data_IF_149817533292
#
_entry.id   IF_149817533292
#
_cell.length_a   1.000
_cell.length_b   1.000
_cell.length_c   1.000
_cell.angle_alpha   90.00
_cell.angle_beta   90.00
_cell.angle_gamma   90.00
#
_symmetry.space_group_name_H-M   'P 1'
#
loop_
_entity.id
_entity.type
_entity.pdbx_description
1 polymer ?
#
# COMPACT_ATOMS: atom_id res chain seq x y z
N UNK A 1 -0.25 -31.01 59.85
CA UNK A 1 -0.36 -31.36 58.91
C UNK A 1 -1.62 -30.38 58.20
N UNK A 2 -3.08 -30.18 58.86
CA UNK A 2 -4.52 -29.23 58.29
C UNK A 2 -3.99 -27.77 57.57
N UNK A 3 -3.26 -27.14 58.24
CA UNK A 3 -3.10 -25.94 58.09
C UNK A 3 -2.19 -25.29 56.40
N UNK A 4 -1.05 -26.26 56.32
CA UNK A 4 -0.51 -25.99 54.83
C UNK A 4 -1.63 -26.26 53.79
N UNK A 5 -2.64 -27.21 53.98
CA UNK A 5 -3.31 -27.31 52.70
C UNK A 5 -4.34 -26.04 52.64
N UNK A 6 -4.61 -25.57 53.52
CA UNK A 6 -5.81 -24.26 53.08
C UNK A 6 -4.48 -23.08 52.74
N UNK A 7 -3.13 -23.36 52.92
CA UNK A 7 -2.72 -21.88 51.99
C UNK A 7 -2.46 -22.61 50.41
N UNK A 8 -2.21 -23.69 50.42
CA UNK A 8 -2.26 -23.86 48.73
C UNK A 8 -3.68 -23.81 47.78
N UNK A 9 -4.69 -24.65 49.28
CA UNK A 9 -6.00 -24.09 48.09
C UNK A 9 -6.46 -22.67 48.09
N UNK A 10 -5.90 -21.56 49.06
CA UNK A 10 -6.12 -20.41 48.98
C UNK A 10 -5.10 -19.61 47.56
N UNK A 11 -3.96 -20.22 47.57
CA UNK A 11 -3.04 -19.48 46.53
C UNK A 11 -3.64 -20.01 45.28
N UNK A 12 -3.98 -21.16 45.06
CA UNK A 12 -4.30 -22.27 43.78
C UNK A 12 -5.87 -21.42 43.40
N UNK A 13 -6.63 -20.45 44.20
CA UNK A 13 -7.83 -20.05 43.80
C UNK A 13 -7.77 -18.84 43.68
N UNK A 14 -6.81 -17.92 43.96
CA UNK A 14 -6.13 -16.72 43.44
C UNK A 14 -5.11 -16.78 42.09
N UNK A 15 -4.68 -17.79 41.85
CA UNK A 15 -4.18 -18.38 40.86
C UNK A 15 -5.52 -18.76 39.89
N UNK A 16 -6.34 -19.51 40.30
CA UNK A 16 -7.63 -20.11 39.20
C UNK A 16 -8.46 -18.40 38.63
N UNK A 17 -8.30 -17.20 39.20
CA UNK A 17 -9.24 -16.74 39.62
C UNK A 17 -8.29 -14.86 38.69
N UNK A 18 -6.70 -15.25 39.31
CA UNK A 18 -6.25 -14.60 37.86
C UNK A 18 -6.22 -14.71 36.68
N UNK A 19 -6.70 -16.15 36.47
CA UNK A 19 -6.29 -16.48 34.86
C UNK A 19 -8.09 -16.54 34.24
N UNK A 20 -8.97 -16.59 35.39
CA UNK A 20 -10.81 -16.50 35.00
C UNK A 20 -10.41 -14.88 34.77
N UNK A 21 -10.08 -13.92 35.15
CA UNK A 21 -10.31 -12.46 35.07
C UNK A 21 -8.79 -11.83 34.03
N UNK A 22 -8.57 -12.96 33.06
CA UNK A 22 -7.42 -12.64 31.73
C UNK A 22 -8.75 -13.25 30.36
N UNK A 23 -9.61 -12.87 30.36
CA UNK A 23 -10.67 -13.05 29.38
C UNK A 23 -11.88 -12.65 29.40
N UNK A 24 -11.99 -11.08 29.75
CA UNK A 24 -13.16 -10.17 29.54
C UNK A 24 -12.88 -9.12 29.07
N UNK A 25 -11.95 -8.62 28.39
CA UNK A 25 -12.09 -7.51 27.63
C UNK A 25 -12.60 -8.53 26.27
N UNK A 26 -14.04 -8.12 25.66
CA UNK A 26 -14.23 -8.50 24.71
C UNK A 26 -13.71 -7.65 23.42
N UNK A 27 -12.47 -7.97 22.75
CA UNK A 27 -11.52 -6.96 21.79
C UNK A 27 -12.89 -6.68 20.81
N UNK A 28 -13.61 -5.70 21.04
CA UNK A 28 -14.91 -5.83 20.01
C UNK A 28 -14.41 -5.20 18.59
N UNK A 29 -14.03 -6.58 17.78
CA UNK A 29 -14.24 -6.27 16.43
C UNK A 29 -15.42 -6.30 16.13
N UNK A 30 -15.89 -4.94 15.57
CA UNK A 30 -17.09 -4.56 15.33
C UNK A 30 -17.41 -4.79 13.34
N UNK A 31 -18.34 -5.77 13.32
CA UNK A 31 -18.73 -5.88 11.84
C UNK A 31 -19.70 -5.01 11.73
N UNK A 32 -19.97 -4.06 10.65
CA UNK A 32 -20.86 -3.39 10.26
C UNK A 32 -21.11 -3.19 8.51
N UNK A 33 -22.74 -3.39 7.71
CA UNK A 33 -23.14 -3.39 6.68
C UNK A 33 -22.91 -2.32 6.06
N UNK A 34 -22.81 -1.66 4.86
CA UNK A 34 -22.51 -0.86 4.29
C UNK A 34 -21.28 -0.32 4.57
N UNK A 35 -21.29 1.16 3.65
CA UNK A 35 -19.82 2.16 3.87
C UNK A 35 -20.19 2.91 5.59
N UNK A 36 -18.86 3.30 5.60
CA UNK A 36 -18.56 4.07 7.31
C UNK A 36 -19.80 5.40 6.69
N UNK A 37 -20.55 5.70 8.27
CA UNK A 37 -21.41 7.01 8.40
C UNK A 37 -21.03 7.76 7.78
N UNK A 38 -19.62 8.23 8.30
CA UNK A 38 -18.60 9.75 8.69
C UNK A 38 -17.66 9.42 8.18
N UNK A 39 -17.35 10.26 7.23
CA UNK A 39 -16.21 10.86 6.48
C UNK A 39 -14.69 10.50 7.11
N UNK A 40 -13.62 9.69 7.02
CA UNK A 40 -12.91 9.41 8.12
C UNK A 40 -11.70 9.78 7.23
N UNK A 41 -10.37 9.97 7.27
CA UNK A 41 -9.00 9.89 7.29
C UNK A 41 -8.64 8.40 6.23
N UNK A 42 -9.19 7.14 7.12
CA UNK A 42 -8.61 5.61 6.66
C UNK A 42 -10.02 5.53 5.26
N UNK A 43 -11.08 5.55 4.96
CA UNK A 43 -11.95 5.91 4.23
C UNK A 43 -11.60 6.78 3.12
N UNK A 44 -11.27 7.92 3.45
CA UNK A 44 -10.80 8.76 2.19
C UNK A 44 -9.53 7.90 0.82
N UNK A 45 -8.40 7.20 2.14
CA UNK A 45 -7.78 6.93 1.23
C UNK A 45 -8.01 5.56 0.78
N UNK A 46 -9.07 4.96 1.35
CA UNK A 46 -9.55 3.49 0.42
C UNK A 46 -9.97 4.22 -0.69
N UNK A 47 -10.71 5.41 -0.87
CA UNK A 47 -11.53 5.90 -2.27
C UNK A 47 -10.28 6.30 -3.17
N UNK A 48 -8.87 6.87 -2.45
CA UNK A 48 -8.09 7.08 -3.66
C UNK A 48 -8.03 6.06 -4.43
N UNK A 49 -7.55 4.91 -3.41
CA UNK A 49 -7.24 3.46 -4.44
C UNK A 49 -8.00 3.04 -5.39
N UNK A 50 -9.15 3.27 -4.79
CA UNK A 50 -10.27 2.57 -5.92
C UNK A 50 -10.69 3.27 -6.81
N UNK A 51 -10.56 4.62 -6.72
CA UNK A 51 -10.36 5.38 -7.83
C UNK A 51 -9.35 5.81 -8.67
N UNK A 52 -8.60 4.58 -8.72
CA UNK A 52 -7.13 4.42 -9.41
C UNK A 52 -6.33 5.63 -9.39
N UNK A 53 -6.28 6.22 -8.34
CA UNK A 53 -5.33 6.95 -7.73
C UNK A 53 -4.41 7.52 -6.70
N UNK A 54 -3.93 5.89 -6.70
CA UNK A 54 -3.04 5.17 -6.18
C UNK A 54 -1.49 5.65 -5.83
N UNK A 55 -1.33 4.96 -4.67
CA UNK A 55 0.33 5.11 -3.78
C UNK A 55 1.39 5.20 -4.62
N UNK A 56 1.48 4.13 -5.49
CA UNK A 56 2.88 4.23 -7.13
C UNK A 56 2.73 5.43 -7.55
N UNK A 57 1.26 6.17 -8.43
CA UNK A 57 1.35 6.99 -8.97
C UNK A 57 1.54 8.41 -8.22
N UNK A 58 1.67 8.69 -6.44
CA UNK A 58 1.57 9.67 -5.56
C UNK A 58 3.04 10.34 -5.48
N UNK A 59 3.34 11.18 -6.31
CA UNK A 59 5.05 11.61 -6.10
C UNK A 59 4.87 12.31 -4.42
N UNK A 60 4.02 13.60 -4.46
CA UNK A 60 3.74 14.34 -3.21
C UNK A 60 2.23 14.20 -2.67
N UNK A 61 2.31 14.35 -1.20
CA UNK A 61 1.01 14.80 -0.80
C UNK A 61 1.59 16.15 0.35
N UNK A 62 0.93 17.26 0.37
CA UNK A 62 2.24 18.27 0.43
C UNK A 62 0.61 19.33 0.84
N UNK A 63 0.57 20.38 1.96
CA UNK A 63 -0.50 20.96 2.14
C UNK A 63 -1.99 20.59 1.84
N UNK A 64 -2.73 19.30 1.97
CA UNK A 64 -3.57 18.94 1.85
C UNK A 64 -3.88 18.72 -0.35
N UNK A 65 -2.80 19.10 -0.69
CA UNK A 65 -2.42 18.78 -2.07
C UNK A 65 -2.06 17.42 -2.73
N UNK A 66 -2.54 16.10 -3.29
CA UNK A 66 -1.98 15.09 -3.88
C UNK A 66 -1.52 15.77 -5.48
N UNK A 67 -0.04 15.69 -5.75
CA UNK A 67 0.34 15.45 -6.72
C UNK A 67 0.71 13.64 -7.06
N UNK A 68 0.19 13.80 -8.40
CA UNK A 68 0.15 12.29 -8.96
C UNK A 68 0.98 12.37 -10.58
N UNK A 69 1.68 11.44 -10.83
CA UNK A 69 1.92 10.54 -12.24
C UNK A 69 0.47 9.90 -12.89
N UNK A 70 0.56 9.79 -14.14
CA UNK A 70 -0.10 9.06 -15.38
C UNK A 70 0.98 8.57 -16.70
N UNK A 71 1.25 7.61 -16.76
CA UNK A 71 1.94 7.24 -17.75
C UNK A 71 0.98 7.59 -19.29
N UNK A 72 1.59 7.83 -20.15
CA UNK A 72 0.93 7.68 -21.76
C UNK A 72 1.88 7.93 -22.74
N UNK A 73 1.50 7.05 -23.69
CA UNK A 73 2.48 6.86 -25.02
C UNK A 73 2.96 7.74 -25.23
N UNK A 74 3.15 8.89 -24.97
CA UNK A 74 4.16 10.53 -25.33
C UNK A 74 5.10 10.51 -24.03
N UNK A 75 4.92 9.82 -22.88
CA UNK A 75 5.82 10.14 -21.83
C UNK A 75 5.14 10.30 -20.52
N UNK A 76 5.12 10.73 -19.25
CA UNK A 76 4.82 11.32 -18.48
C UNK A 76 3.60 12.38 -18.10
N UNK A 77 2.39 12.55 -17.60
CA UNK A 77 1.57 13.54 -17.80
C UNK A 77 1.67 13.31 -15.79
N UNK A 78 1.13 14.83 -15.45
CA UNK A 78 1.02 15.20 -14.03
C UNK A 78 -0.20 15.48 -13.80
N UNK A 79 -0.61 15.65 -12.76
CA UNK A 79 -2.18 16.11 -11.84
C UNK A 79 -1.85 16.40 -10.67
N UNK A 80 -2.88 17.12 -10.60
CA UNK A 80 -2.94 17.88 -8.59
C UNK A 80 -4.47 17.93 -8.54
N UNK A 81 -4.88 17.79 -7.45
CA UNK A 81 -5.79 17.96 -6.88
C UNK A 81 -6.29 18.21 -5.00
N UNK A 82 -7.10 18.20 -4.62
CA UNK A 82 -6.89 18.65 -3.51
C UNK A 82 -7.82 17.40 -2.08
N UNK A 83 -7.39 17.17 -1.07
CA UNK A 83 -8.51 16.66 -0.23
C UNK A 83 -10.04 16.81 -0.26
N UNK A 84 -10.24 18.24 -0.61
CA UNK A 84 -11.64 18.41 -0.99
C UNK A 84 -12.17 17.73 -1.76
N UNK A 85 -11.47 18.13 -2.87
CA UNK A 85 -12.05 17.25 -3.94
C UNK A 85 -12.08 15.74 -4.61
N UNK A 86 -11.30 15.50 -3.67
CA UNK A 86 -11.70 14.06 -3.44
C UNK A 86 -12.22 13.90 -2.76
N UNK A 87 -12.92 14.49 -1.61
CA UNK A 87 -13.96 14.42 -0.78
C UNK A 87 -15.00 14.57 -1.27
N UNK A 88 -15.39 15.24 -2.03
CA UNK A 88 -16.52 16.69 -2.87
C UNK A 88 -17.35 14.88 -3.88
N UNK A 89 -15.94 14.44 -4.59
CA UNK A 89 -16.18 13.21 -5.42
C UNK A 89 -17.00 11.91 -5.07
N UNK A 90 -16.78 11.56 -3.66
CA UNK A 90 -17.56 10.57 -3.37
C UNK A 90 -18.49 11.31 -2.06
N UNK A 91 -18.83 12.54 -1.66
CA UNK A 91 -19.76 12.97 -0.73
C UNK A 91 -21.35 12.40 -0.91
N UNK A 92 -21.55 11.67 -2.05
CA UNK A 92 -22.55 11.29 -2.03
C UNK A 92 -23.16 10.07 -1.22
N UNK A 93 -21.68 9.32 -1.00
CA UNK A 93 -21.66 7.96 0.05
C UNK A 93 -22.17 8.43 0.94
N UNK A 94 -22.20 9.32 1.36
CA UNK A 94 -23.42 9.90 2.76
C UNK A 94 -24.38 10.28 2.75
N UNK A 95 -24.77 10.56 1.22
CA UNK A 95 -26.28 10.80 1.35
C UNK A 95 -27.48 10.00 1.87
N UNK A 96 -29.06 10.40 2.35
CA UNK A 96 -29.98 9.36 2.75
C UNK A 96 -30.50 8.84 2.19
N UNK A 97 -30.23 9.26 0.28
CA UNK A 97 -31.07 8.31 -1.08
C UNK A 97 -30.47 7.56 -1.47
N UNK A 98 -29.32 6.74 -0.70
CA UNK A 98 -27.67 5.68 -0.96
C UNK A 98 -28.11 4.68 -1.91
N UNK A 99 -30.10 4.55 -2.11
CA UNK A 99 -29.90 3.07 -2.68
C UNK A 99 -29.36 2.40 -3.64
N UNK A 100 -28.58 2.75 -4.60
CA UNK A 100 -28.16 2.49 -6.03
C UNK A 100 -27.00 2.88 -6.57
N UNK A 101 -26.31 3.67 -5.55
CA UNK A 101 -24.74 4.26 -6.05
C UNK A 101 -23.46 3.91 -5.96
N UNK A 102 -23.56 2.85 -5.26
CA UNK A 102 -22.65 1.49 -5.53
C UNK A 102 -21.39 1.69 -6.64
N UNK A 103 -21.88 1.76 -7.70
CA UNK A 103 -21.36 1.59 -9.19
C UNK A 103 -20.82 2.79 -9.72
N UNK A 104 -21.18 4.15 -9.19
CA UNK A 104 -20.11 5.08 -9.68
C UNK A 104 -19.65 5.74 -8.59
N UNK A 105 -18.50 5.49 -7.94
CA UNK A 105 -17.61 6.42 -7.06
C UNK A 105 -16.39 6.82 -8.69
N UNK A 106 -16.70 8.17 -8.76
CA UNK A 106 -16.55 8.88 -9.62
C UNK A 106 -14.92 8.70 -9.85
N UNK A 107 -14.32 7.63 -10.60
CA UNK A 107 -13.21 7.05 -10.72
C UNK A 107 -12.32 8.24 -11.52
N UNK A 108 -12.03 9.43 -10.85
CA UNK A 108 -10.95 10.32 -11.40
C UNK A 108 -11.59 11.04 -12.32
N UNK A 109 -12.99 11.33 -12.88
CA UNK A 109 -14.02 12.40 -13.44
C UNK A 109 -13.39 13.75 -13.25
N UNK A 110 -13.32 14.01 -12.22
CA UNK A 110 -12.77 15.56 -11.84
C UNK A 110 -11.07 15.75 -11.85
N UNK A 111 -10.03 14.49 -12.47
CA UNK A 111 -8.91 14.94 -12.92
C UNK A 111 -9.32 14.92 -14.66
N UNK A 112 -9.73 14.64 -15.03
CA UNK A 112 -9.83 14.54 -16.26
C UNK A 112 -10.49 15.77 -17.44
N UNK A 113 -11.55 16.42 -15.76
CA UNK A 113 -12.11 17.95 -16.31
C UNK A 113 -10.94 18.90 -15.94
N UNK A 114 -10.23 18.39 -15.21
CA UNK A 114 -8.96 19.69 -14.92
C UNK A 114 -7.85 19.74 -15.98
N UNK A 115 -7.85 18.61 -16.32
CA UNK A 115 -6.45 18.38 -17.39
C UNK A 115 -5.34 17.95 -16.42
N UNK A 116 -4.22 17.74 -17.37
CA UNK A 116 -3.07 17.87 -16.80
C UNK A 116 -2.23 18.81 -16.58
N UNK A 117 -1.69 18.88 -15.03
CA UNK A 117 -0.76 20.43 -15.11
C UNK A 117 -0.22 20.62 -16.32
N UNK A 118 0.14 22.34 -16.53
CA UNK A 118 0.57 23.14 -17.24
C UNK A 118 1.90 23.85 -16.18
N UNK A 119 3.04 24.17 -17.26
CA UNK A 119 4.24 24.68 -16.68
C UNK A 119 4.80 23.52 -15.40
N UNK A 120 5.43 22.67 -16.05
CA UNK A 120 5.74 21.27 -14.83
C UNK A 120 7.05 21.38 -14.48
N UNK A 121 7.89 22.33 -15.42
CA UNK A 121 9.29 22.48 -14.91
C UNK A 121 9.74 23.52 -13.70
N UNK A 122 8.15 24.42 -13.93
CA UNK A 122 8.00 25.58 -13.21
C UNK A 122 8.14 25.09 -11.67
N UNK A 123 7.37 23.76 -11.44
CA UNK A 123 6.89 23.02 -10.31
C UNK A 123 7.48 21.99 -10.05
N UNK A 124 8.95 21.95 -10.55
CA UNK A 124 10.61 20.98 -10.06
C UNK A 124 10.13 19.53 -10.48
N UNK A 125 8.87 19.34 -11.55
CA UNK A 125 8.69 17.88 -12.37
C UNK A 125 9.61 18.03 -13.37
N UNK A 126 10.15 17.02 -13.57
CA UNK A 126 10.66 16.64 -14.98
C UNK A 126 9.98 16.65 -15.71
N UNK A 127 9.95 16.47 -17.24
CA UNK A 127 9.53 16.15 -18.51
C UNK A 127 10.13 15.22 -18.83
N UNK A 128 9.55 14.07 -19.19
CA UNK A 128 10.18 12.49 -19.66
C UNK A 128 9.99 12.07 -20.96
N UNK A 129 10.90 11.93 -21.63
CA UNK A 129 10.31 11.39 -23.31
C UNK A 129 11.39 10.13 -23.37
N UNK A 130 10.40 9.23 -24.43
CA UNK A 130 11.56 7.84 -25.00
C UNK A 130 10.89 8.40 -26.37
N UNK A 131 12.47 7.61 -26.76
CA UNK A 131 12.42 8.27 -28.79
C UNK A 131 12.05 6.05 -28.70
N UNK A 132 11.98 6.32 -29.98
CA UNK A 132 12.14 5.22 -30.87
C UNK A 132 13.33 4.48 -30.70
N UNK A 133 14.59 4.83 -30.67
CA UNK A 133 15.76 4.39 -30.02
C UNK A 133 15.83 3.93 -28.49
N UNK A 134 14.93 3.89 -27.95
CA UNK A 134 15.12 4.02 -26.55
C UNK A 134 15.53 5.03 -25.76
N UNK A 135 15.98 5.74 -26.25
CA UNK A 135 16.79 6.83 -25.46
C UNK A 135 15.61 7.76 -24.66
N UNK A 136 15.94 7.80 -23.43
CA UNK A 136 15.23 9.05 -22.70
C UNK A 136 15.39 10.30 -22.84
N UNK A 137 15.02 10.76 -22.76
CA UNK A 137 15.29 12.49 -22.35
C UNK A 137 14.65 12.81 -21.43
N UNK A 138 15.51 13.28 -20.68
CA UNK A 138 14.65 13.89 -18.91
C UNK A 138 15.21 15.52 -19.42
N UNK A 139 14.53 16.66 -19.07
CA UNK A 139 14.41 17.87 -18.94
C UNK A 139 14.07 17.98 -17.77
N UNK A 140 14.59 19.19 -16.94
CA UNK A 140 14.75 19.75 -15.54
C UNK A 140 14.86 21.26 -15.52
N UNK A 141 14.13 21.87 -14.88
CA UNK A 141 14.75 23.51 -14.06
C UNK A 141 16.14 23.68 -14.59
N UNK A 142 16.73 22.61 -14.20
CA UNK A 142 18.88 22.63 -14.73
C UNK A 142 19.51 22.43 -15.59
N UNK A 143 18.17 21.64 -16.47
CA UNK A 143 18.89 21.21 -18.10
C UNK A 143 18.33 19.87 -18.64
N UNK A 144 18.57 19.76 -19.75
CA UNK A 144 18.18 18.15 -20.57
C UNK A 144 19.45 17.76 -20.54
N UNK A 145 19.29 16.03 -20.70
CA UNK A 145 20.12 14.83 -20.76
C UNK A 145 19.07 13.99 -21.42
N UNK A 146 20.02 13.09 -22.53
CA UNK A 146 19.51 11.82 -22.87
C UNK A 146 20.80 11.04 -22.42
N UNK A 147 19.76 9.68 -22.30
CA UNK A 147 20.18 8.56 -21.59
C UNK A 147 19.94 7.56 -22.66
N UNK A 148 21.08 6.63 -22.48
CA UNK A 148 20.34 5.03 -23.75
C UNK A 148 20.00 4.36 -22.61
N UNK A 149 18.84 4.08 -22.82
CA UNK A 149 18.74 2.32 -21.93
C UNK A 149 19.02 1.37 -21.91
N UNK A 150 19.36 0.51 -21.44
CA UNK A 150 20.03 -0.85 -21.50
C UNK A 150 19.51 -1.77 -21.94
N UNK A 151 18.08 -1.65 -23.25
CA UNK A 151 17.01 -1.79 -23.59
C UNK A 151 17.30 -2.22 -25.37
N UNK A 152 17.14 -2.93 -26.02
CA UNK A 152 17.43 -3.47 -27.32
C UNK A 152 16.16 -2.33 -28.31
N UNK A 153 16.92 -1.68 -29.13
CA UNK A 153 15.38 -0.85 -29.66
C UNK A 153 15.00 -1.96 -30.38
N UNK A 154 13.65 -1.66 -30.12
CA UNK A 154 12.60 -2.52 -30.73
C UNK A 154 11.89 -1.12 -31.88
N UNK A 155 10.87 -1.85 -33.23
CA UNK A 155 10.07 -1.01 -33.85
C UNK A 155 9.19 -0.60 -33.05
N UNK A 156 9.00 -0.99 -32.10
CA UNK A 156 7.53 -0.54 -31.13
C UNK A 156 8.33 -0.04 -29.70
N UNK A 157 8.33 1.19 -29.91
CA UNK A 157 8.27 2.00 -28.41
C UNK A 157 6.99 1.85 -27.29
N UNK A 158 5.88 1.22 -27.97
CA UNK A 158 4.73 1.05 -27.12
C UNK A 158 4.94 0.01 -25.78
N UNK A 159 5.98 -0.60 -25.78
CA UNK A 159 5.73 -1.53 -24.69
C UNK A 159 6.99 -1.03 -24.19
N UNK A 160 6.96 -0.28 -23.81
CA UNK A 160 8.06 0.44 -22.75
C UNK A 160 7.17 1.20 -21.67
N UNK A 161 7.21 1.08 -20.80
CA UNK A 161 6.24 2.22 -19.74
C UNK A 161 7.54 2.76 -18.52
N UNK A 162 7.09 3.86 -19.11
CA UNK A 162 8.23 5.30 -17.98
C UNK A 162 7.14 4.79 -16.45
N UNK A 163 7.48 5.56 -15.29
CA UNK A 163 7.50 5.52 -13.97
C UNK A 163 8.43 6.67 -13.58
N UNK A 164 7.64 7.55 -12.76
CA UNK A 164 8.59 8.43 -11.91
C UNK A 164 7.89 7.86 -10.60
N UNK A 165 8.71 7.32 -9.90
CA UNK A 165 8.15 6.91 -8.43
C UNK A 165 8.65 7.38 -7.63
N UNK A 166 9.68 8.56 -7.48
CA UNK A 166 9.94 9.41 -6.26
C UNK A 166 10.52 10.99 -7.00
N UNK A 167 10.72 11.80 -6.38
CA UNK A 167 11.25 12.84 -6.99
C UNK A 167 11.30 14.32 -5.64
N UNK A 168 12.31 14.63 -5.44
CA UNK A 168 12.73 15.39 -4.69
C UNK A 168 14.14 16.39 -4.96
N UNK A 169 14.85 17.20 -3.84
CA UNK A 169 15.38 18.26 -4.65
C UNK A 169 16.56 18.25 -4.91
N UNK A 170 16.95 17.30 -5.31
CA UNK A 170 18.61 16.46 -5.47
C UNK A 170 18.14 15.50 -6.28
N UNK A 171 17.27 14.29 -6.13
CA UNK A 171 17.77 12.89 -6.40
C UNK A 171 15.92 12.87 -7.15
N UNK A 172 15.89 11.98 -8.08
CA UNK A 172 14.80 11.72 -9.10
C UNK A 172 15.21 10.03 -9.11
N UNK A 173 13.96 9.29 -9.25
CA UNK A 173 13.67 7.79 -9.00
C UNK A 173 12.87 7.41 -10.45
N UNK A 174 13.33 7.03 -11.27
CA UNK A 174 12.53 6.79 -12.78
C UNK A 174 12.45 5.29 -12.91
N UNK A 175 11.35 4.61 -12.99
CA UNK A 175 11.04 3.63 -13.31
C UNK A 175 10.79 3.17 -14.74
N UNK A 176 11.79 1.92 -15.48
CA UNK A 176 11.26 1.60 -16.97
C UNK A 176 10.99 0.11 -16.90
N UNK A 177 9.46 -0.40 -16.95
CA UNK A 177 8.99 -1.35 -17.60
C UNK A 177 9.26 -1.86 -19.04
N UNK A 178 9.81 -3.02 -19.42
CA UNK A 178 10.36 -3.06 -20.73
C UNK A 178 9.37 -4.52 -21.25
N UNK A 179 8.65 -4.58 -21.79
CA UNK A 179 7.17 -5.63 -22.20
C UNK A 179 7.43 -5.82 -23.73
N UNK A 180 9.09 -5.64 -24.28
CA UNK A 180 9.20 -6.51 -25.46
C UNK A 180 9.78 -7.52 -25.29
N UNK A 181 8.94 -8.72 -26.00
CA UNK A 181 9.41 -10.11 -26.40
C UNK A 181 8.73 -11.17 -25.13
N UNK A 182 8.61 -12.34 -25.71
CA UNK A 182 8.34 -13.23 -25.02
C UNK A 182 8.65 -14.01 -23.78
N UNK A 183 8.22 -13.22 -22.48
CA UNK A 183 9.26 -13.24 -21.40
C UNK A 183 8.94 -12.79 -20.44
N UNK A 184 9.19 -12.99 -18.74
CA UNK A 184 8.97 -11.72 -17.55
C UNK A 184 9.18 -10.30 -17.86
N UNK A 185 8.44 -9.41 -17.65
CA UNK A 185 8.52 -7.84 -17.73
C UNK A 185 10.28 -7.50 -17.20
N UNK A 186 10.66 -6.79 -17.58
CA UNK A 186 11.84 -6.46 -17.03
C UNK A 186 11.59 -4.95 -16.96
N UNK A 187 12.57 -4.70 -15.38
CA UNK A 187 11.92 -3.74 -14.80
C UNK A 187 13.94 -2.78 -14.53
N UNK A 188 13.77 -1.88 -14.96
CA UNK A 188 15.08 -0.97 -14.71
C UNK A 188 14.85 0.27 -13.81
N UNK A 189 15.68 0.47 -13.10
CA UNK A 189 15.42 1.80 -12.31
C UNK A 189 16.83 2.52 -12.54
N UNK A 190 16.41 3.85 -13.01
CA UNK A 190 16.96 5.09 -13.09
C UNK A 190 17.59 5.98 -11.91
N UNK A 191 18.18 6.10 -10.92
CA UNK A 191 18.46 6.88 -9.95
C UNK A 191 19.50 8.38 -10.89
N UNK A 192 18.83 8.91 -10.61
CA UNK A 192 19.24 10.09 -11.05
C UNK A 192 19.25 11.86 -10.38
N UNK A 193 20.62 12.53 -10.67
CA UNK A 193 20.75 13.80 -10.10
C UNK A 193 19.77 14.72 -10.82
N UNK A 194 19.02 15.33 -9.81
CA UNK A 194 18.39 16.67 -10.62
C UNK A 194 18.83 17.99 -11.09
N UNK A 195 19.86 17.70 -11.42
CA UNK A 195 21.26 18.55 -12.16
C UNK A 195 21.45 17.08 -13.42
N UNK A 196 21.27 16.40 -13.60
CA UNK A 196 21.52 15.36 -14.40
C UNK A 196 22.65 15.57 -14.69
N UNK A 197 23.75 15.63 -14.04
CA UNK A 197 25.52 15.32 -13.83
C UNK A 197 25.72 14.15 -13.82
N UNK A 198 25.33 13.31 -13.15
CA UNK A 198 25.07 11.76 -12.05
C UNK A 198 23.79 11.38 -12.16
N UNK A 199 24.26 9.76 -12.85
CA UNK A 199 23.20 8.98 -13.14
C UNK A 199 23.55 7.25 -12.71
N UNK A 200 22.26 6.60 -12.59
CA UNK A 200 22.82 4.96 -12.58
C UNK A 200 21.82 4.30 -13.19
N UNK A 201 21.86 3.14 -13.46
CA UNK A 201 20.96 2.50 -13.95
C UNK A 201 21.35 1.25 -13.71
N UNK A 202 20.07 0.59 -13.08
CA UNK A 202 20.18 -0.80 -11.94
C UNK A 202 18.83 -1.66 -12.09
N UNK A 203 19.17 -2.91 -12.63
CA UNK A 203 18.09 -3.71 -13.40
C UNK A 203 17.61 -4.38 -11.39
N UNK A 204 16.19 -4.23 -11.13
CA UNK A 204 15.54 -4.82 -10.40
C UNK A 204 15.82 -5.47 -9.58
N UNK A 205 16.34 -6.86 -10.38
CA UNK A 205 17.17 -8.12 -9.43
C UNK A 205 18.20 -7.98 -8.68
N UNK A 206 19.56 -6.90 -9.57
CA UNK A 206 20.44 -6.56 -8.77
C UNK A 206 20.26 -5.11 -8.08
N UNK A 207 19.33 -4.69 -8.05
CA UNK A 207 18.93 -3.82 -6.94
C UNK A 207 19.36 -3.92 -5.58
N UNK A 208 19.15 -4.72 -4.72
CA UNK A 208 19.86 -5.33 -3.22
C UNK A 208 21.15 -5.09 -3.24
N UNK A 209 21.88 -6.10 -4.09
CA UNK A 209 23.21 -5.87 -4.44
C UNK A 209 24.00 -4.49 -4.81
N UNK A 210 23.30 -4.08 -5.32
CA UNK A 210 23.86 -2.68 -5.69
C UNK A 210 23.94 -1.53 -4.73
N UNK A 211 22.78 -1.89 -3.79
CA UNK A 211 22.01 -1.09 -2.20
C UNK A 211 23.48 -0.85 -2.01
N UNK A 212 23.43 -2.40 -1.43
CA UNK A 212 24.84 -2.92 0.05
C UNK A 212 26.00 -2.46 -0.86
N UNK A 213 26.08 -2.26 -2.16
CA UNK A 213 27.69 -2.08 -2.23
C UNK A 213 27.90 -0.46 -2.28
N UNK A 214 27.07 0.02 -1.65
CA UNK A 214 26.79 1.48 -1.36
C UNK A 214 27.18 2.56 -2.79
N UNK A 215 26.85 1.80 -4.05
CA UNK A 215 26.89 2.78 -5.15
C UNK A 215 25.77 3.79 -5.31
N UNK A 216 24.86 3.62 -4.29
CA UNK A 216 23.43 4.23 -4.29
C UNK A 216 23.30 5.23 -3.55
N UNK A 217 24.13 5.09 -2.28
CA UNK A 217 24.35 6.13 -1.59
C UNK A 217 23.76 7.63 -1.31
N UNK A 218 24.51 8.29 -2.91
CA UNK A 218 23.90 9.75 -3.16
C UNK A 218 22.48 10.12 -3.47
N UNK A 219 21.96 8.31 -3.75
CA UNK A 219 20.53 8.28 -4.19
C UNK A 219 19.73 8.08 -3.65
N UNK A 220 19.78 7.57 -1.87
CA UNK A 220 18.78 7.15 -1.06
C UNK A 220 17.55 8.07 -0.63
N UNK A 221 17.65 9.07 -0.79
CA UNK A 221 16.82 10.03 -0.32
C UNK A 221 15.54 10.21 -1.09
N UNK A 222 15.48 9.30 -2.51
CA UNK A 222 14.34 8.98 -3.05
C UNK A 222 13.45 7.64 -2.40
N UNK A 223 13.98 6.97 -1.67
CA UNK A 223 13.05 5.68 -0.87
C UNK A 223 12.45 6.56 -0.08
N UNK A 224 11.15 6.09 0.77
CA UNK A 224 10.41 6.27 1.34
C UNK A 224 10.95 5.95 2.82
N UNK A 225 10.95 6.72 4.08
CA UNK A 225 11.41 6.40 5.32
C UNK A 225 10.09 6.12 5.65
N UNK A 226 10.54 4.30 6.49
CA UNK A 226 10.07 3.65 7.52
C UNK A 226 9.79 4.05 8.86
N UNK A 227 10.92 4.19 9.08
CA UNK A 227 10.95 4.94 10.69
C UNK A 227 11.43 6.45 10.48
N UNK A 228 11.13 7.21 11.42
CA UNK A 228 11.09 9.01 11.92
C UNK A 228 12.12 9.01 11.37
N UNK A 229 13.05 8.44 12.27
CA UNK A 229 14.81 8.75 11.79
C UNK A 229 15.67 7.98 10.63
N UNK A 230 14.38 7.42 9.84
CA UNK A 230 15.31 6.89 8.98
C UNK A 230 16.13 6.35 8.79
N UNK A 231 16.57 5.30 9.92
CA UNK A 231 16.78 3.94 9.90
C UNK A 231 16.75 3.18 9.11
N UNK A 232 15.34 2.71 8.42
CA UNK A 232 14.71 1.83 7.16
C UNK A 232 14.29 2.80 6.22
N UNK A 233 14.77 2.25 4.89
CA UNK A 233 13.83 2.69 3.93
C UNK A 233 13.49 1.37 2.85
N UNK A 234 12.29 2.11 3.00
CA UNK A 234 11.43 1.32 1.88
C UNK A 234 11.57 0.64 0.56
N UNK A 235 12.34 0.08 -0.32
CA UNK A 235 12.97 -0.16 -1.21
C UNK A 235 11.72 -0.24 -2.55
N UNK A 236 11.05 -1.43 -3.21
CA UNK A 236 10.05 -1.95 -3.62
C UNK A 236 9.93 -3.14 -3.00
N UNK A 237 8.59 -3.93 -3.46
CA UNK A 237 7.80 -5.05 -3.26
C UNK A 237 8.15 -4.83 -1.50
N UNK A 238 8.34 -6.10 -1.16
CA UNK A 238 8.77 -6.93 0.55
C UNK A 238 9.88 -6.35 0.62
N UNK A 239 11.00 -5.27 0.34
CA UNK A 239 12.52 -5.14 0.33
C UNK A 239 12.31 -3.95 1.50
N UNK A 240 13.18 -3.67 2.74
CA UNK A 240 13.41 -2.82 3.51
C UNK A 240 15.19 -2.63 3.47
N UNK A 241 15.63 -1.30 3.21
CA UNK A 241 16.75 -1.24 3.62
C UNK A 241 17.43 -0.60 5.21
N UNK A 242 18.38 -1.07 5.62
CA UNK A 242 18.71 -0.70 7.07
C UNK A 242 20.07 -0.02 6.75
N UNK A 243 20.30 1.03 6.71
CA UNK A 243 21.09 2.11 6.82
C UNK A 243 22.46 1.73 7.90
N UNK A 244 22.22 1.04 8.76
CA UNK A 244 22.94 1.04 10.72
C UNK A 244 24.05 -0.57 9.52
N UNK A 245 23.39 -0.89 9.10
CA UNK A 245 24.22 -2.62 8.89
C UNK A 245 24.52 -2.50 7.27
N UNK A 246 23.85 -1.77 6.84
CA UNK A 246 23.91 -1.67 5.32
C UNK A 246 23.57 -2.75 4.51
N UNK A 247 22.33 -3.56 4.78
CA UNK A 247 21.77 -4.45 4.58
C UNK A 247 20.14 -4.33 4.05
N UNK A 248 20.08 -5.06 2.82
CA UNK A 248 18.80 -5.02 2.36
C UNK A 248 17.80 -6.19 2.92
N UNK A 249 16.86 -6.02 3.78
CA UNK A 249 16.12 -7.27 4.04
C UNK A 249 14.62 -7.66 3.84
N UNK A 250 14.68 -8.93 3.03
CA UNK A 250 13.59 -9.37 2.37
C UNK A 250 12.56 -9.95 3.75
N UNK A 251 10.91 -8.71 3.58
CA UNK A 251 10.17 -9.68 4.78
C UNK A 251 9.83 -11.29 3.67
N UNK A 252 9.11 -11.92 4.78
CA UNK A 252 8.79 -12.91 4.64
C UNK A 252 7.87 -13.23 3.65
N UNK A 253 7.45 -14.18 2.97
CA UNK A 253 6.28 -14.40 1.73
C UNK A 253 5.30 -14.36 2.37
N UNK A 254 5.31 -15.64 3.17
CA UNK A 254 4.13 -15.31 4.15
C UNK A 254 3.34 -14.07 4.73
N UNK A 255 4.21 -13.12 4.86
CA UNK A 255 3.52 -11.81 5.17
C UNK A 255 3.32 -10.64 4.44
N UNK A 256 2.67 -9.79 4.12
CA UNK A 256 1.90 -8.70 3.47
C UNK A 256 2.87 -7.21 3.99
N UNK A 257 3.16 -6.53 3.22
CA UNK A 257 4.00 -5.19 3.88
C UNK A 257 3.15 -3.98 3.27
N UNK A 258 2.84 -3.21 4.33
CA UNK A 258 2.03 -2.23 3.81
C UNK A 258 2.37 -1.11 2.95
N UNK A 259 1.54 -0.28 1.98
CA UNK A 259 2.26 0.68 0.97
C UNK A 259 3.05 1.81 1.31
N UNK A 260 3.28 2.52 2.32
CA UNK A 260 4.43 3.06 2.84
C UNK A 260 5.51 2.10 3.67
N UNK A 261 5.94 1.26 3.27
CA UNK A 261 6.09 0.55 3.96
C UNK A 261 6.93 0.42 5.66
N UNK A 262 6.11 0.79 6.06
CA UNK A 262 6.32 0.75 7.93
C UNK A 262 5.36 -0.07 8.36
N UNK A 263 4.62 -0.96 8.24
CA UNK A 263 3.93 -1.74 9.00
C UNK A 263 3.79 -3.01 7.93
N UNK A 264 3.42 -4.64 8.95
CA UNK A 264 3.75 -5.56 8.53
C UNK A 264 2.69 -6.20 9.09
N UNK A 265 1.55 -6.68 8.14
CA UNK A 265 0.46 -7.97 8.59
C UNK A 265 1.27 -9.40 8.78
N UNK A 266 1.09 -10.28 9.50
CA UNK A 266 1.57 -10.92 10.00
C UNK A 266 0.59 -12.41 9.22
N UNK A 267 1.28 -13.45 8.41
CA UNK A 267 0.55 -14.35 7.43
C UNK A 267 -0.63 -13.81 6.91
N UNK A 268 -0.38 -12.37 5.89
CA UNK A 268 -1.52 -12.13 4.83
C UNK A 268 -0.94 -12.10 3.96
N UNK A 269 -0.09 -13.36 3.47
CA UNK A 269 0.52 -13.19 2.26
C UNK A 269 -0.41 -13.04 0.91
N UNK A 270 0.25 -12.05 -0.50
CA UNK A 270 -0.08 -12.44 -1.32
C UNK A 270 -0.45 -13.68 -2.41
N UNK A 271 0.10 -14.46 -2.05
CA UNK A 271 -0.18 -15.65 -2.62
C UNK A 271 -0.75 -16.60 -2.38
N UNK A 272 -1.15 -16.30 -1.11
CA UNK A 272 -1.80 -17.55 -0.19
C UNK A 272 -3.68 -16.81 -0.67
N UNK A 273 -4.62 -17.73 -1.48
CA UNK A 273 -5.54 -17.76 -1.95
C UNK A 273 -7.00 -17.19 -0.44
N UNK A 274 -6.38 -17.58 0.45
CA UNK A 274 -7.55 -17.45 1.47
C UNK A 274 -6.10 -16.93 3.14
N UNK A 275 -6.51 -15.91 3.62
CA UNK A 275 -6.05 -15.31 4.84
C UNK A 275 -6.60 -16.19 5.83
N UNK A 276 -6.00 -16.74 6.91
CA UNK A 276 -6.92 -17.54 7.71
C UNK A 276 -7.70 -16.78 8.67
N UNK A 277 -8.61 -17.35 9.21
CA UNK A 277 -9.36 -17.27 10.33
C UNK A 277 -8.37 -16.89 11.53
N UNK A 278 -9.05 -16.45 12.55
CA UNK A 278 -8.77 -16.05 13.75
C UNK A 278 -7.93 -15.10 14.10
N UNK A 279 -6.90 -14.55 14.46
CA UNK A 279 -6.40 -13.84 15.59
C UNK A 279 -5.24 -13.50 14.15
N UNK A 280 -5.60 -12.16 13.81
CA UNK A 280 -4.66 -11.37 12.72
C UNK A 280 -3.81 -10.45 13.63
N UNK A 281 -2.36 -10.03 13.06
CA UNK A 281 -1.44 -9.43 13.70
C UNK A 281 -0.83 -8.23 12.45
N UNK A 282 -0.55 -7.36 13.54
CA UNK A 282 0.22 -6.28 12.43
C UNK A 282 1.55 -5.59 13.52
N UNK A 283 2.17 -5.58 12.88
CA UNK A 283 3.50 -4.65 13.26
C UNK A 283 4.56 -3.74 12.61
N UNK A 284 5.03 -3.05 13.25
CA UNK A 284 5.97 -1.80 12.83
C UNK A 284 7.01 -2.86 12.27
N UNK A 285 7.67 -2.51 10.74
CA UNK A 285 8.30 -3.12 10.23
C UNK A 285 9.82 -3.05 10.68
N UNK A 286 9.95 -2.05 12.17
CA UNK A 286 10.95 -2.08 12.80
C UNK A 286 10.81 -3.26 14.34
N UNK A 287 9.81 -3.45 14.35
CA UNK A 287 9.71 -4.75 15.86
C UNK A 287 9.89 -5.76 14.83
N UNK A 288 9.37 -6.02 13.63
CA UNK A 288 9.00 -7.42 12.56
C UNK A 288 11.26 -7.79 12.53
N UNK A 289 11.56 -6.89 12.14
CA UNK A 289 12.85 -7.07 11.88
C UNK A 289 14.32 -7.39 12.55
N UNK A 290 13.64 -6.66 14.14
CA UNK A 290 14.06 -6.95 15.04
C UNK A 290 13.71 -8.03 16.38
N UNK A 291 12.67 -8.88 15.21
CA UNK A 291 11.93 -9.87 16.00
C UNK A 291 11.61 -9.66 17.30
N UNK A 292 10.95 -8.43 17.64
CA UNK A 292 10.06 -7.97 18.73
C UNK A 292 8.73 -8.34 18.71
N UNK A 293 8.43 -9.18 19.49
CA UNK A 293 6.87 -9.67 19.57
C UNK A 293 5.96 -8.72 19.99
N UNK A 294 6.11 -7.50 19.21
CA UNK A 294 5.36 -6.31 19.89
C UNK A 294 4.42 -6.28 18.61
N UNK A 295 2.88 -6.50 19.10
CA UNK A 295 1.95 -6.49 17.91
C UNK A 295 1.24 -4.40 18.25
N UNK A 296 1.11 -4.00 17.14
CA UNK A 296 0.78 -2.79 17.13
C UNK A 296 -0.84 -2.40 16.68
N UNK A 297 -1.74 -3.68 16.38
CA UNK A 297 -2.88 -4.13 16.41
C UNK A 297 -3.06 -5.62 16.35
N UNK A 298 -4.04 -5.90 16.95
CA UNK A 298 -4.70 -7.37 17.02
C UNK A 298 -6.47 -7.48 17.20
N UNK A 299 -6.50 -8.35 16.28
CA UNK A 299 -8.03 -8.54 16.35
C UNK A 299 -8.47 -10.33 15.93
N UNK A 300 -9.39 -10.37 15.90
CA UNK A 300 -9.78 -11.51 15.67
C UNK A 300 -10.63 -11.62 14.40
N UNK A 301 -10.25 -12.21 12.74
CA UNK A 301 -11.13 -12.34 11.85
C UNK A 301 -12.09 -13.03 12.22
N UNK A 302 -13.29 -13.59 11.63
CA UNK A 302 -14.26 -13.95 12.10
C UNK A 302 -15.12 -14.22 10.96
N UNK A 303 -15.10 -14.97 9.13
CA UNK A 303 -15.71 -14.89 8.17
C UNK A 303 -17.52 -15.06 8.14
N UNK A 304 -17.65 -16.09 8.53
CA UNK A 304 -19.08 -16.33 9.11
C UNK A 304 -19.71 -15.23 10.08
N UNK A 305 -19.02 -14.65 10.74
CA UNK A 305 -19.68 -13.42 11.33
C UNK A 305 -19.84 -12.00 10.47
N UNK A 306 -18.77 -12.11 10.14
CA UNK A 306 -18.57 -10.89 8.89
C UNK A 306 -19.65 -11.05 7.91
N UNK A 307 -19.95 -11.85 7.01
CA UNK A 307 -20.92 -12.56 6.14
C UNK A 307 -22.41 -12.19 6.58
N UNK A 308 -22.60 -12.65 7.85
CA UNK A 308 -23.63 -12.85 8.86
C UNK A 308 -24.06 -10.98 8.95
N UNK A 309 -23.00 -10.37 9.35
CA UNK A 309 -23.10 -9.01 9.67
C UNK A 309 -23.88 -8.14 8.45
N UNK A 310 -23.26 -8.85 7.25
CA UNK A 310 -23.43 -8.32 5.77
C UNK A 310 -25.30 -8.58 5.31
N UNK A 311 -25.47 -9.60 6.38
CA UNK A 311 -26.63 -10.48 5.61
C UNK A 311 -26.74 -11.02 4.36
N UNK A 312 -25.29 -11.68 4.50
CA UNK A 312 -25.38 -12.83 3.27
C UNK A 312 -25.02 -14.33 4.04
N UNK A 313 -25.93 -15.14 2.91
CA UNK A 313 -25.88 -16.61 3.45
C UNK A 313 -24.87 -16.98 2.57
N UNK A 314 -23.58 -17.41 3.16
CA UNK A 314 -22.43 -17.88 2.17
C UNK A 314 -22.14 -19.08 2.33
N UNK A 315 -22.28 -20.16 1.35
CA UNK A 315 -21.90 -21.70 1.37
C UNK A 315 -20.28 -22.06 1.85
N UNK A 316 -19.08 -20.79 1.89
CA UNK A 316 -18.14 -21.04 1.01
C UNK A 316 -17.29 -19.63 1.28
N UNK A 317 -16.20 -19.54 1.06
CA UNK A 317 -15.19 -18.37 1.23
C UNK A 317 -14.32 -19.48 0.37
N UNK A 318 -14.01 -18.84 -0.98
CA UNK A 318 -13.25 -19.42 -1.81
C UNK A 318 -11.66 -18.47 -1.93
N UNK A 319 -12.18 -17.10 -2.07
CA UNK A 319 -10.67 -16.85 -1.10
C UNK A 319 -10.67 -15.10 -0.34
N UNK A 320 -9.98 -14.82 -0.18
CA UNK A 320 -9.82 -13.79 0.98
C UNK A 320 -8.23 -12.94 0.81
N UNK A 321 -7.87 -11.93 0.45
CA UNK A 321 -7.02 -11.18 -0.24
C UNK A 321 -6.93 -9.99 0.04
N UNK A 322 -5.65 -9.66 0.81
CA UNK A 322 -5.25 -7.85 1.26
C UNK A 322 -4.86 -7.38 -0.30
N UNK A 323 -6.40 -6.02 -0.80
CA UNK A 323 -5.93 -6.08 -1.77
C UNK A 323 -5.01 -4.36 -1.03
N UNK A 324 -5.10 -4.12 0.10
CA UNK A 324 -4.18 -3.09 0.00
C UNK A 324 -4.29 -2.76 1.79
N UNK A 325 -2.96 -2.81 2.59
CA UNK A 325 -3.03 -2.13 3.57
C UNK A 325 -2.16 -0.78 3.77
N UNK A 326 -1.99 -0.26 4.96
CA UNK A 326 -1.70 0.76 5.39
C UNK A 326 -1.88 0.89 6.65
N UNK A 327 -1.17 2.15 7.57
CA UNK A 327 -1.66 2.51 9.08
C UNK A 327 -2.87 2.39 9.60
N UNK A 328 -3.63 2.60 9.08
CA UNK A 328 -4.85 4.00 9.66
C UNK A 328 -6.19 2.50 8.85
N UNK A 329 -5.53 1.36 7.99
CA UNK A 329 -6.81 0.57 7.45
C UNK A 329 -5.88 -0.76 6.41
N UNK A 330 -6.83 -1.60 6.53
CA UNK A 330 -6.64 -2.69 5.82
C UNK A 330 -8.27 -3.04 4.93
N UNK A 331 -8.16 -3.46 3.41
CA UNK A 331 -8.79 -3.87 2.80
C UNK A 331 -8.54 -4.95 2.25
N UNK A 332 -9.71 -5.72 2.61
CA UNK A 332 -9.95 -7.48 2.16
C UNK A 332 -10.89 -7.48 1.18
N UNK A 333 -10.45 -8.38 0.07
CA UNK A 333 -11.53 -8.52 -1.10
C UNK A 333 -11.70 -10.22 -0.75
N UNK A 334 -12.83 -10.73 -0.45
CA UNK A 334 -13.71 -11.89 -0.30
C UNK A 334 -13.79 -11.88 -1.53
N UNK A 335 -13.75 -13.68 -1.88
CA UNK A 335 -14.73 -14.12 -2.99
C UNK A 335 -15.31 -15.38 -2.67
N UNK A 336 -16.60 -15.66 -2.31
CA UNK A 336 -17.35 -16.57 -2.06
C UNK A 336 -18.60 -17.17 -3.35
N UNK A 337 -18.81 -18.36 -2.05
CA UNK A 337 -20.05 -18.66 -2.65
C UNK A 337 -21.40 -18.58 -2.28
N UNK A 338 -22.31 -18.24 -2.94
CA UNK A 338 -23.75 -18.47 -2.13
C UNK A 338 -24.05 -19.62 -2.30
N UNK A 339 -24.73 -19.55 -1.30
CA UNK A 339 -26.00 -21.27 -1.45
C UNK A 339 -26.93 -21.56 -1.70
N UNK A 340 -27.35 -20.51 -2.48
CA UNK A 340 -28.81 -20.52 -4.16
C UNK A 340 -27.98 -20.12 -5.23
N UNK A 341 -27.26 -19.53 -5.51
CA UNK A 341 -26.56 -18.64 -6.77
C UNK A 341 -25.31 -18.29 -6.85
N UNK A 342 -24.70 -18.64 -7.87
CA UNK A 342 -23.47 -18.26 -8.61
C UNK A 342 -22.61 -17.99 -7.19
N UNK A 343 -21.44 -17.27 -7.70
CA UNK A 343 -20.33 -16.52 -6.46
C UNK A 343 -20.11 -15.29 -6.84
N UNK A 344 -19.79 -14.42 -5.80
CA UNK A 344 -19.43 -13.40 -5.80
C UNK A 344 -18.53 -12.59 -4.62
N UNK A 345 -18.25 -11.33 -5.26
CA UNK A 345 -17.11 -10.66 -4.43
C UNK A 345 -17.83 -9.47 -3.26
N UNK A 346 -17.09 -9.69 -2.45
CA UNK A 346 -17.36 -8.37 -1.18
C UNK A 346 -16.21 -7.65 -1.01
N UNK A 347 -15.98 -6.60 -0.47
CA UNK A 347 -14.69 -6.26 0.13
C UNK A 347 -14.86 -5.69 1.51
N UNK A 348 -14.38 -6.35 2.69
CA UNK A 348 -14.49 -5.72 3.50
C UNK A 348 -13.07 -4.08 4.48
N UNK A 349 -13.66 -3.36 4.98
CA UNK A 349 -13.09 -2.71 5.02
C UNK A 349 -12.68 -2.49 6.15
N UNK A 350 -11.27 -2.98 7.01
CA UNK A 350 -11.15 -2.93 8.38
C UNK A 350 -10.47 -1.47 8.72
N UNK A 351 -10.86 -0.63 9.86
CA UNK A 351 -10.64 0.67 9.93
C UNK A 351 -9.83 0.20 11.38
N UNK A 352 -8.26 0.66 11.23
CA UNK A 352 -7.75 0.56 12.49
C UNK A 352 -7.20 1.99 13.17
N UNK A 353 -8.10 3.37 12.65
CA UNK A 353 -7.77 4.27 13.22
C UNK A 353 -8.05 4.20 14.98
N UNK A 354 -9.08 3.84 15.75
CA UNK A 354 -9.06 3.00 16.78
C UNK A 354 -8.26 1.09 16.73
N UNK A 355 -7.25 0.91 17.35
CA UNK A 355 -6.34 0.17 17.35
C UNK A 355 -6.81 -0.94 18.46
N UNK A 356 -7.68 -0.34 19.07
CA UNK A 356 -8.19 -1.50 20.26
C UNK A 356 -9.55 -1.83 20.05
N UNK A 357 -10.36 -1.36 19.44
CA UNK A 357 -11.88 -1.57 18.61
C UNK A 357 -11.57 -1.57 16.84
N UNK A 358 -11.25 -2.24 16.46
CA UNK A 358 -11.16 -1.74 15.00
C UNK A 358 -12.78 -2.32 14.36
N UNK A 359 -12.97 -1.27 13.45
CA UNK A 359 -14.34 -1.85 12.73
C UNK A 359 -14.03 -1.99 11.22
N UNK A 360 -15.12 -3.22 10.91
CA UNK A 360 -14.90 -4.09 9.94
C UNK A 360 -16.50 -3.51 9.25
N UNK A 361 -16.23 -2.46 8.15
CA UNK A 361 -17.33 -2.33 6.92
C UNK A 361 -17.32 -3.58 5.37
N UNK A 362 -18.14 -4.02 5.66
CA UNK A 362 -18.69 -4.63 4.52
C UNK A 362 -19.21 -3.96 3.45
N UNK A 363 -18.74 -4.15 2.41
CA UNK A 363 -19.11 -2.87 0.98
C UNK A 363 -19.61 -3.87 -0.09
N UNK A 364 -20.45 -4.14 -0.18
CA UNK A 364 -21.16 -5.45 -1.04
C UNK A 364 -21.57 -4.75 -2.14
N UNK A 365 -20.84 -4.59 -3.88
CA UNK A 365 -21.29 -4.24 -4.60
C UNK A 365 -22.48 -4.43 -5.35
#
# INVERSE_FOLDING_TARGET
MKKRWFIYLGIFTICLLAITNCGKDDDAFTYQKGYPKEDSPAFKEYIRIESGLAGDATLRHENHKYTIMRGDKGGLRYYQYTDKELQDSYASIFSPDQMFYSHHINNSKFLDAKGPLSYIIERQLPELRLDHKNMLQVKTELGEKKIKLPIKATADSEDIYLYLYAIDKKNMLIGVEDYTGDGDTKTYYIFLKQNLLKYQIVNKDELPATIESGKLNDYLSVFPKVTEDGSYLHLFDKYIFEKKTNLVRKISDDDYLSEDGKYVYLNGAEDKDIISEGVQRIQTVENYLKRNHKDEVQFNLDFEKAFDGAGLKVKKVNSAEIKYFNKNFVAIQFSYDFIWYGSGYIDMLIDLQDKKHPTAYLIDY
#
